data_IF_156805075070
#
_entry.id   IF_156805075070
#
_cell.length_a   1.000
_cell.length_b   1.000
_cell.length_c   1.000
_cell.angle_alpha   90.00
_cell.angle_beta   90.00
_cell.angle_gamma   90.00
#
_symmetry.space_group_name_H-M   'P 1'
#
loop_
_entity.id
_entity.type
_entity.pdbx_description
1 polymer ?
#
# COMPACT_ATOMS: atom_id res chain seq x y z
N UNK A 1 -31.77 25.74 -5.16
CA UNK A 1 -32.18 26.31 -4.02
C UNK A 1 -31.02 27.69 -3.70
N UNK A 2 -30.88 29.44 -4.16
CA UNK A 2 -30.29 30.33 -4.11
C UNK A 2 -29.48 30.26 -2.83
N UNK A 3 -28.58 29.67 -2.54
CA UNK A 3 -27.88 30.37 -1.12
C UNK A 3 -27.51 31.43 -0.90
N UNK A 4 -28.47 31.92 0.16
CA UNK A 4 -28.60 33.31 0.37
C UNK A 4 -27.03 33.66 1.16
N UNK A 5 -26.37 34.07 0.34
CA UNK A 5 -24.87 34.90 0.91
C UNK A 5 -25.29 35.86 2.32
N UNK A 6 -25.80 34.98 3.08
CA UNK A 6 -25.56 36.56 4.32
C UNK A 6 -23.94 37.19 4.35
N UNK A 7 -24.06 38.28 3.98
CA UNK A 7 -22.95 39.02 4.09
C UNK A 7 -22.33 39.27 5.75
N UNK A 8 -21.48 38.71 5.98
CA UNK A 8 -20.82 38.24 7.50
C UNK A 8 -20.24 39.95 7.75
N UNK A 9 -20.09 40.47 6.79
CA UNK A 9 -19.99 42.29 7.30
C UNK A 9 -21.42 42.95 7.62
N UNK A 10 -22.06 42.33 7.47
CA UNK A 10 -23.69 43.29 7.81
C UNK A 10 -23.77 42.69 9.71
N UNK A 11 -23.44 41.42 9.74
CA UNK A 11 -24.17 41.02 10.96
C UNK A 11 -22.96 41.22 12.49
N UNK A 12 -24.20 41.68 13.77
CA UNK A 12 -22.96 41.91 14.86
C UNK A 12 -22.30 40.93 14.95
N UNK A 13 -20.72 41.34 15.63
CA UNK A 13 -19.94 40.11 16.85
C UNK A 13 -20.98 38.77 17.13
N UNK A 14 -21.80 39.06 18.02
CA UNK A 14 -22.65 37.80 18.86
C UNK A 14 -23.41 37.08 18.01
N UNK A 15 -23.80 37.66 16.96
CA UNK A 15 -25.03 36.63 15.75
C UNK A 15 -23.45 36.23 15.20
N UNK A 16 -22.42 36.27 14.51
CA UNK A 16 -21.05 35.69 13.47
C UNK A 16 -21.34 34.44 14.84
N UNK A 17 -20.67 34.66 15.78
CA UNK A 17 -20.25 33.77 16.91
C UNK A 17 -21.32 32.49 16.95
N UNK A 18 -22.68 32.98 16.70
CA UNK A 18 -24.02 31.90 17.34
C UNK A 18 -24.05 30.86 15.67
N UNK A 19 -23.66 31.96 14.79
CA UNK A 19 -23.52 31.37 13.54
C UNK A 19 -22.11 30.17 13.45
N UNK A 20 -21.32 30.48 14.13
CA UNK A 20 -19.90 29.36 13.80
C UNK A 20 -20.31 28.01 14.75
N UNK A 21 -20.53 28.46 15.62
CA UNK A 21 -20.68 27.59 16.95
C UNK A 21 -21.75 26.57 16.35
N UNK A 22 -23.20 27.24 15.54
CA UNK A 22 -23.64 26.16 14.62
C UNK A 22 -23.32 25.05 13.89
N UNK A 23 -22.50 25.95 13.11
CA UNK A 23 -21.73 25.77 12.34
C UNK A 23 -20.89 24.46 12.41
N UNK A 24 -20.26 24.53 13.80
CA UNK A 24 -19.07 23.78 13.94
C UNK A 24 -19.82 22.38 14.73
N UNK A 25 -21.09 22.69 15.59
CA UNK A 25 -21.77 21.39 15.67
C UNK A 25 -22.46 20.92 14.74
N UNK A 26 -23.10 21.53 13.33
CA UNK A 26 -22.86 20.59 12.20
C UNK A 26 -21.98 19.83 11.58
N UNK A 27 -20.56 19.95 11.71
CA UNK A 27 -19.65 19.82 11.39
C UNK A 27 -18.96 18.59 12.04
N UNK A 28 -19.39 18.85 13.24
CA UNK A 28 -19.41 17.42 14.33
C UNK A 28 -19.94 16.05 14.10
N UNK A 29 -21.08 16.57 13.87
CA UNK A 29 -22.59 15.61 13.58
C UNK A 29 -22.22 14.85 12.49
N UNK A 30 -21.27 15.38 11.32
CA UNK A 30 -21.46 14.70 10.39
C UNK A 30 -20.14 13.81 10.44
N UNK A 31 -19.30 13.39 11.49
CA UNK A 31 -18.53 12.24 11.39
C UNK A 31 -18.70 11.42 13.21
N UNK A 32 -20.20 11.91 13.51
CA UNK A 32 -20.74 11.16 14.59
C UNK A 32 -20.67 9.56 14.59
N UNK A 33 -21.02 8.64 13.40
CA UNK A 33 -20.76 7.86 12.64
C UNK A 33 -19.20 7.08 12.97
N UNK A 34 -18.26 8.02 12.29
CA UNK A 34 -16.99 7.61 13.06
C UNK A 34 -16.25 7.66 14.32
N UNK A 35 -16.96 8.40 14.76
CA UNK A 35 -16.25 8.97 15.79
C UNK A 35 -16.51 7.95 17.27
N UNK A 36 -18.06 6.51 16.46
CA UNK A 36 -18.42 5.65 17.70
C UNK A 36 -17.92 4.36 17.05
N UNK A 37 -18.09 4.38 15.75
CA UNK A 37 -16.62 3.50 15.44
C UNK A 37 -15.51 3.57 15.76
N UNK A 38 -14.32 4.45 15.78
CA UNK A 38 -13.31 4.82 16.08
C UNK A 38 -12.16 3.82 17.21
N UNK A 39 -13.11 3.79 18.19
CA UNK A 39 -12.68 3.09 19.64
C UNK A 39 -12.83 1.89 19.31
N UNK A 40 -13.55 1.54 18.93
CA UNK A 40 -13.62 -0.41 18.23
C UNK A 40 -12.81 -1.04 17.39
N UNK A 41 -12.34 0.06 16.28
CA UNK A 41 -11.54 -0.55 15.41
C UNK A 41 -9.48 -0.67 16.01
N UNK A 42 -9.39 -2.37 15.63
CA UNK A 42 -8.24 -2.86 16.26
C UNK A 42 -7.11 -1.90 15.24
N UNK A 43 -6.12 -1.57 15.84
CA UNK A 43 -4.72 -1.16 15.22
C UNK A 43 -4.09 -1.96 16.20
N UNK A 44 -2.78 -1.97 14.93
CA UNK A 44 -1.26 -2.97 15.58
C UNK A 44 -1.10 -2.36 16.97
N UNK A 45 -1.11 -1.35 16.90
CA UNK A 45 -0.73 -0.37 18.72
C UNK A 45 -1.34 -1.00 19.73
N UNK A 46 -3.05 -0.38 19.40
CA UNK A 46 -3.81 -0.67 20.68
C UNK A 46 -3.86 -2.33 20.88
N UNK A 47 -3.13 -3.10 19.94
CA UNK A 47 -3.03 -4.85 19.76
C UNK A 47 -1.67 -5.28 20.16
N UNK A 48 -0.96 -4.75 20.57
CA UNK A 48 0.75 -4.81 21.12
C UNK A 48 0.31 -5.82 21.80
N UNK A 49 -0.20 -6.25 23.04
CA UNK A 49 0.01 -7.08 24.12
C UNK A 49 -0.70 -8.19 23.43
N UNK A 50 -1.76 -8.17 22.87
CA UNK A 50 -1.61 -9.79 22.10
C UNK A 50 -0.79 -10.14 20.77
N UNK A 51 -0.50 -9.34 20.12
CA UNK A 51 0.88 -9.15 19.18
C UNK A 51 1.95 -9.88 20.10
N UNK A 52 2.57 -9.41 21.09
CA UNK A 52 3.57 -9.50 22.00
C UNK A 52 3.23 -11.24 22.48
N UNK A 53 1.70 -11.78 22.59
CA UNK A 53 1.77 -13.30 23.00
C UNK A 53 1.85 -14.23 21.96
N UNK A 54 1.38 -13.78 20.65
CA UNK A 54 1.35 -14.31 19.46
C UNK A 54 2.99 -14.53 19.17
N UNK A 55 3.92 -13.22 19.44
CA UNK A 55 5.32 -13.83 19.24
C UNK A 55 5.90 -14.72 19.98
N UNK A 56 5.33 -14.72 21.52
CA UNK A 56 5.70 -15.83 22.48
C UNK A 56 5.73 -16.77 21.82
N UNK A 57 4.51 -17.24 21.22
CA UNK A 57 4.15 -18.31 21.18
C UNK A 57 4.80 -19.12 19.59
N UNK A 58 4.99 -17.88 18.96
CA UNK A 58 5.86 -18.88 17.73
C UNK A 58 6.93 -18.61 18.25
N UNK A 59 7.78 -17.55 18.90
CA UNK A 59 9.31 -18.18 19.17
C UNK A 59 9.15 -19.81 20.15
N UNK A 60 8.65 -19.94 20.87
CA UNK A 60 8.28 -21.80 21.20
C UNK A 60 8.20 -22.66 19.92
N UNK A 61 7.04 -22.04 19.18
CA UNK A 61 7.18 -23.82 18.04
C UNK A 61 8.34 -23.36 17.66
N UNK A 62 9.06 -21.92 16.96
CA UNK A 62 9.83 -22.33 16.50
C UNK A 62 11.71 -22.41 17.33
N UNK A 63 11.64 -22.59 18.22
CA UNK A 63 12.59 -22.81 18.82
C UNK A 63 13.61 -21.68 18.73
N UNK A 64 13.01 -20.33 18.66
CA UNK A 64 13.55 -18.99 18.49
C UNK A 64 13.36 -18.48 20.17
N UNK A 65 14.27 -16.79 19.88
CA UNK A 65 14.55 -16.02 21.38
C UNK A 65 13.70 -15.02 20.41
N UNK A 66 14.00 -14.07 22.17
CA UNK A 66 14.06 -12.64 21.31
C UNK A 66 14.98 -12.17 20.57
N UNK A 67 16.51 -12.62 21.00
CA UNK A 67 16.92 -11.97 19.51
C UNK A 67 17.01 -12.33 18.63
N UNK A 68 16.58 -13.64 18.14
CA UNK A 68 16.29 -14.36 17.08
C UNK A 68 15.27 -13.42 16.26
N UNK A 69 14.11 -12.83 17.25
CA UNK A 69 12.83 -12.17 16.53
C UNK A 69 13.13 -10.92 16.27
N UNK A 70 14.23 -10.46 16.49
CA UNK A 70 15.03 -9.21 15.68
C UNK A 70 15.99 -8.97 14.64
N UNK A 71 16.43 -10.49 14.90
CA UNK A 71 16.89 -10.89 13.09
C UNK A 71 15.92 -10.71 12.08
N UNK A 72 16.10 -10.15 10.92
CA UNK A 72 15.49 -10.41 9.72
C UNK A 72 16.14 -11.42 9.24
N UNK A 73 17.30 -12.22 8.92
CA UNK A 73 17.58 -13.60 8.80
C UNK A 73 16.75 -14.77 9.11
N UNK A 74 16.90 -14.63 10.24
CA UNK A 74 16.28 -15.12 11.23
C UNK A 74 14.29 -15.36 10.92
N UNK A 75 13.78 -14.15 10.61
CA UNK A 75 12.63 -13.81 10.28
C UNK A 75 11.89 -14.71 8.61
N UNK A 76 13.44 -14.16 8.04
CA UNK A 76 13.23 -14.82 6.27
C UNK A 76 13.65 -16.46 6.26
N UNK A 77 14.18 -17.07 7.31
CA UNK A 77 14.96 -17.95 6.96
C UNK A 77 13.58 -18.69 8.01
N UNK A 78 12.43 -18.63 8.84
CA UNK A 78 11.60 -19.30 9.48
C UNK A 78 9.94 -18.86 8.74
N UNK A 79 9.88 -18.12 8.03
CA UNK A 79 8.39 -18.41 7.15
C UNK A 79 7.77 -19.64 7.18
N UNK A 80 6.43 -19.12 7.54
CA UNK A 80 5.46 -20.20 8.40
C UNK A 80 5.00 -20.44 6.43
N UNK A 81 5.41 -21.30 6.18
CA UNK A 81 5.05 -22.38 4.69
C UNK A 81 4.14 -23.65 5.16
N UNK A 82 4.59 -24.31 6.61
CA UNK A 82 4.12 -25.40 6.89
C UNK A 82 2.66 -25.37 6.80
N UNK A 83 1.56 -26.37 6.56
CA UNK A 83 0.26 -26.47 7.11
C UNK A 83 -0.06 -26.33 8.71
N UNK A 84 1.07 -27.27 8.75
CA UNK A 84 0.79 -28.15 10.10
C UNK A 84 1.03 -26.90 11.27
N UNK A 85 2.13 -25.80 11.30
CA UNK A 85 2.83 -24.48 11.61
C UNK A 85 1.56 -23.95 11.84
N UNK A 86 0.93 -23.37 11.12
CA UNK A 86 -0.41 -22.73 10.76
C UNK A 86 -1.46 -22.86 11.38
N UNK A 87 -1.59 -24.50 11.28
CA UNK A 87 -2.65 -24.94 11.94
C UNK A 87 -2.88 -25.18 13.21
N UNK A 88 -1.86 -25.17 14.01
CA UNK A 88 -1.09 -25.53 15.64
C UNK A 88 -1.25 -23.57 15.94
N UNK A 89 -1.15 -22.41 15.32
CA UNK A 89 -0.37 -21.61 15.74
C UNK A 89 -1.86 -20.40 15.76
N UNK A 90 -2.80 -21.28 14.69
CA UNK A 90 -4.30 -20.74 14.42
C UNK A 90 -5.81 -21.59 14.82
N UNK A 91 -5.43 -22.81 15.57
CA UNK A 91 -5.90 -23.82 15.68
C UNK A 91 -7.41 -24.18 14.94
N UNK A 92 -6.86 -24.99 13.67
CA UNK A 92 -7.44 -24.81 12.31
C UNK A 92 -8.42 -26.14 12.34
N UNK A 93 -8.89 -26.33 12.01
CA UNK A 93 -10.34 -27.58 11.79
C UNK A 93 -9.35 -28.32 10.66
N UNK A 94 -9.92 -29.35 10.65
CA UNK A 94 -9.47 -30.47 9.17
C UNK A 94 -10.00 -30.11 7.87
N UNK A 95 -11.50 -29.11 7.86
CA UNK A 95 -11.57 -28.54 6.45
C UNK A 95 -11.15 -27.50 6.11
N UNK A 96 -10.72 -26.34 7.01
CA UNK A 96 -9.87 -25.43 6.42
C UNK A 96 -8.22 -25.63 6.09
N UNK A 97 -7.58 -26.71 6.86
CA UNK A 97 -6.15 -27.32 6.74
C UNK A 97 -6.71 -27.61 4.97
N UNK A 98 -7.30 -28.79 4.97
CA UNK A 98 -7.36 -29.34 3.66
C UNK A 98 -8.18 -28.19 2.66
N UNK A 99 -8.81 -26.99 2.49
CA UNK A 99 -9.08 -26.35 1.78
C UNK A 99 -7.83 -25.21 1.85
N UNK A 100 -6.46 -24.79 2.26
CA UNK A 100 -6.00 -24.71 2.38
C UNK A 100 -4.86 -25.21 1.80
N UNK A 101 -4.52 -26.87 1.93
CA UNK A 101 -3.66 -27.57 1.04
C UNK A 101 -4.07 -27.65 -0.35
N UNK A 102 -5.21 -27.17 -0.70
CA UNK A 102 -5.47 -27.54 -2.12
C UNK A 102 -5.22 -26.40 -2.86
N UNK A 103 -5.11 -25.18 -2.25
CA UNK A 103 -4.54 -23.67 -2.63
C UNK A 103 -3.29 -23.64 -3.31
N UNK A 104 -2.68 -24.53 -1.85
CA UNK A 104 -0.52 -24.73 -1.07
C UNK A 104 -0.28 -25.42 -2.92
N UNK A 105 -1.15 -26.41 -3.12
CA UNK A 105 -0.62 -27.03 -4.27
C UNK A 105 -0.69 -26.34 -5.77
N UNK A 106 -0.86 -25.57 -6.19
CA UNK A 106 -0.88 -24.57 -6.93
C UNK A 106 -0.69 -23.21 -7.03
N UNK A 107 -0.72 -23.17 -6.04
CA UNK A 107 0.56 -21.10 -5.34
C UNK A 107 0.79 -21.28 -4.45
N UNK A 108 2.54 -20.94 -4.51
CA UNK A 108 3.30 -21.16 -3.06
C UNK A 108 2.72 -19.99 -1.91
N UNK A 109 3.05 -20.22 -1.09
CA UNK A 109 2.74 -19.26 0.19
C UNK A 109 3.83 -19.14 0.87
N UNK A 110 4.00 -18.14 1.92
CA UNK A 110 5.09 -17.77 2.92
C UNK A 110 4.37 -16.56 3.63
N UNK A 111 4.98 -16.78 4.95
CA UNK A 111 4.21 -15.67 5.84
C UNK A 111 5.65 -15.63 6.71
N UNK A 112 6.25 -14.74 7.10
CA UNK A 112 7.06 -13.90 8.31
C UNK A 112 6.74 -14.29 9.07
N UNK A 113 7.67 -15.06 10.75
CA UNK A 113 7.06 -15.10 12.07
C UNK A 113 6.42 -13.99 12.30
N UNK A 114 6.91 -12.57 12.01
CA UNK A 114 6.29 -11.16 12.43
C UNK A 114 4.91 -11.19 12.22
N UNK A 115 4.88 -11.24 10.89
CA UNK A 115 3.73 -11.14 10.01
C UNK A 115 2.12 -11.99 10.34
N UNK A 116 3.02 -13.56 11.04
CA UNK A 116 2.14 -14.38 11.21
C UNK A 116 1.45 -14.32 12.51
N UNK A 117 2.44 -13.27 13.36
CA UNK A 117 1.81 -12.68 14.96
C UNK A 117 0.60 -11.35 14.65
N UNK A 118 0.68 -11.12 13.45
CA UNK A 118 -0.44 -10.24 12.89
C UNK A 118 -1.78 -10.77 12.50
N UNK A 119 -1.70 -11.99 11.55
CA UNK A 119 -2.56 -13.20 11.08
C UNK A 119 -2.93 -13.79 12.40
N UNK A 120 -2.63 -14.37 13.55
CA UNK A 120 -2.97 -14.42 14.58
C UNK A 120 -4.21 -13.94 15.60
N UNK A 121 -3.75 -12.07 15.81
CA UNK A 121 -4.06 -11.17 16.23
C UNK A 121 -5.75 -11.02 15.51
N UNK A 122 -5.80 -10.87 14.06
CA UNK A 122 -6.21 -10.73 13.21
C UNK A 122 -7.44 -12.19 13.46
N UNK A 123 -7.26 -12.74 13.50
CA UNK A 123 -8.23 -14.10 13.25
C UNK A 123 -8.29 -14.79 11.95
N UNK A 124 -9.41 -15.88 11.93
CA UNK A 124 -9.35 -16.60 11.22
C UNK A 124 -10.18 -16.05 10.08
N UNK A 125 -10.21 -15.51 8.55
CA UNK A 125 -10.75 -14.93 7.55
C UNK A 125 -11.09 -13.86 8.36
N UNK A 126 -10.23 -12.82 8.98
CA UNK A 126 -9.47 -11.69 9.61
C UNK A 126 -8.90 -11.02 8.36
N UNK A 127 -9.33 -9.64 8.24
CA UNK A 127 -8.54 -8.43 7.01
C UNK A 127 -6.94 -8.90 7.04
N UNK A 128 -5.90 -9.74 7.86
CA UNK A 128 -4.73 -9.97 8.06
C UNK A 128 -4.55 -11.08 7.24
N UNK A 129 -5.27 -11.69 7.93
CA UNK A 129 -5.11 -13.19 7.44
C UNK A 129 -5.58 -14.07 5.74
N UNK A 130 -6.70 -12.89 5.32
CA UNK A 130 -7.10 -12.58 4.10
C UNK A 130 -5.94 -12.45 2.97
N UNK A 131 -4.87 -11.53 3.63
CA UNK A 131 -3.98 -11.11 2.75
C UNK A 131 -2.69 -11.95 2.48
N UNK A 132 -2.23 -12.89 3.39
CA UNK A 132 -1.20 -13.72 3.85
C UNK A 132 -1.50 -15.71 3.86
N UNK A 133 -2.97 -16.00 3.96
CA UNK A 133 -3.63 -17.09 4.15
C UNK A 133 -4.21 -17.65 2.94
N UNK A 134 -3.73 -19.19 2.34
CA UNK A 134 -4.45 -19.60 0.81
C UNK A 134 -5.53 -19.55 0.82
N UNK A 135 -6.64 -19.19 0.12
CA UNK A 135 -8.25 -19.32 0.03
C UNK A 135 -9.10 -20.23 -1.10
N UNK A 136 -9.44 -20.89 -0.64
CA UNK A 136 -10.11 -21.72 -1.98
C UNK A 136 -10.49 -21.01 -2.89
N UNK A 137 -11.00 -19.74 -2.75
CA UNK A 137 -11.79 -18.57 -3.56
C UNK A 137 -11.09 -18.34 -4.75
N UNK A 138 -9.59 -18.68 -4.83
CA UNK A 138 -8.11 -18.41 -5.32
C UNK A 138 -8.32 -18.92 -6.89
N UNK A 139 -8.91 -20.65 -6.30
CA UNK A 139 -9.47 -21.70 -6.89
C UNK A 139 -10.47 -21.40 -8.14
N UNK A 140 -11.86 -20.44 -7.89
CA UNK A 140 -12.58 -19.79 -8.52
C UNK A 140 -12.61 -18.92 -9.24
N UNK A 141 -11.27 -18.03 -9.19
CA UNK A 141 -11.50 -17.16 -10.50
C UNK A 141 -11.46 -17.52 -11.84
N UNK A 142 -12.51 -17.26 -12.39
CA UNK A 142 -12.65 -17.04 -13.69
C UNK A 142 -12.65 -16.13 -14.81
N UNK A 143 -11.67 -14.77 -13.74
CA UNK A 143 -11.71 -13.48 -14.91
C UNK A 143 -10.32 -12.97 -14.82
N UNK A 144 -9.68 -13.42 -13.91
CA UNK A 144 -8.25 -12.82 -13.72
C UNK A 144 -7.75 -13.58 -14.67
N UNK A 145 -6.55 -12.42 -15.06
CA UNK A 145 -5.33 -12.44 -15.92
C UNK A 145 -3.90 -13.17 -15.56
N UNK A 146 -3.09 -14.08 -15.87
CA UNK A 146 -1.84 -13.94 -15.57
C UNK A 146 -0.99 -12.78 -16.02
N UNK A 147 -1.42 -11.71 -16.68
CA UNK A 147 -0.86 -11.01 -17.02
C UNK A 147 -1.25 -9.93 -17.59
N UNK A 148 -1.94 -8.89 -16.74
CA UNK A 148 -3.22 -8.28 -17.44
C UNK A 148 -2.83 -6.68 -17.42
N UNK A 149 -1.61 -6.64 -17.19
CA UNK A 149 -0.45 -5.04 -17.20
C UNK A 149 0.28 -5.57 -18.79
N UNK A 150 0.49 -6.60 -19.24
CA UNK A 150 1.33 -6.95 -20.22
C UNK A 150 2.75 -7.10 -19.99
N UNK A 151 3.15 -6.82 -19.33
CA UNK A 151 4.61 -6.48 -18.45
C UNK A 151 5.78 -7.74 -19.29
N UNK A 152 5.36 -8.68 -20.18
CA UNK A 152 6.34 -9.33 -20.85
C UNK A 152 6.18 -8.20 -22.41
N UNK A 153 5.29 -7.81 -22.73
CA UNK A 153 5.51 -6.97 -23.82
C UNK A 153 6.14 -5.21 -23.48
N UNK A 154 6.05 -4.79 -22.09
CA UNK A 154 7.18 -3.57 -22.00
C UNK A 154 7.99 -3.81 -21.32
N UNK A 155 8.62 -4.85 -21.58
CA UNK A 155 10.45 -5.40 -21.14
C UNK A 155 11.45 -5.09 -22.51
N UNK A 156 11.67 -4.13 -22.58
CA UNK A 156 12.55 -4.03 -23.60
C UNK A 156 13.90 -4.34 -23.03
N UNK A 157 14.44 -4.70 -22.08
CA UNK A 157 15.73 -5.04 -21.90
C UNK A 157 15.26 -6.63 -20.32
N UNK A 158 16.70 -7.18 -20.46
CA UNK A 158 16.05 -8.23 -19.16
C UNK A 158 16.19 -7.33 -17.71
N UNK A 159 14.98 -8.06 -16.79
CA UNK A 159 14.73 -7.11 -15.29
C UNK A 159 14.25 -5.47 -15.51
N UNK A 160 14.06 -5.21 -16.78
CA UNK A 160 13.22 -4.21 -17.12
C UNK A 160 11.77 -4.02 -17.07
N UNK A 161 10.57 -2.84 -16.85
CA UNK A 161 9.61 -2.77 -17.22
C UNK A 161 9.16 -1.53 -17.40
N UNK A 162 9.05 -1.37 -18.57
CA UNK A 162 9.05 0.41 -19.24
C UNK A 162 7.17 0.65 -19.88
N UNK A 163 6.40 1.57 -19.33
CA UNK A 163 5.53 1.65 -19.08
C UNK A 163 4.92 3.24 -19.47
N UNK A 164 6.60 4.34 -19.34
CA UNK A 164 6.67 5.73 -19.08
C UNK A 164 7.42 6.42 -19.76
N UNK A 165 6.90 7.35 -20.39
CA UNK A 165 8.05 7.89 -21.24
C UNK A 165 9.62 8.26 -20.39
N UNK A 166 9.42 8.73 -19.34
CA UNK A 166 10.54 9.23 -18.35
C UNK A 166 10.91 8.28 -17.44
N UNK A 167 10.39 7.09 -17.00
CA UNK A 167 10.23 6.50 -16.09
C UNK A 167 10.35 5.06 -16.22
N UNK A 168 10.90 4.18 -15.57
CA UNK A 168 11.00 2.28 -15.37
C UNK A 168 11.09 1.64 -14.24
N UNK A 169 10.77 0.17 -14.38
CA UNK A 169 10.96 -0.46 -13.06
C UNK A 169 12.03 -1.75 -13.18
N UNK A 170 12.92 -1.49 -12.44
CA UNK A 170 14.20 -2.81 -12.54
C UNK A 170 13.76 -3.61 -11.40
N UNK A 171 13.12 -5.03 -11.80
CA UNK A 171 12.66 -6.62 -11.53
C UNK A 171 13.77 -6.77 -10.92
N UNK A 172 14.27 -6.97 -9.16
CA UNK A 172 15.82 -7.35 -8.70
C UNK A 172 15.64 -8.81 -8.39
N UNK A 173 14.59 -9.19 -8.11
CA UNK A 173 14.22 -10.86 -7.19
C UNK A 173 12.52 -11.15 -7.42
N UNK A 174 12.07 -12.12 -7.11
CA UNK A 174 10.93 -12.58 -7.14
C UNK A 174 10.73 -13.13 -5.23
N UNK A 175 11.83 -12.98 -4.21
CA UNK A 175 11.99 -13.11 -3.07
C UNK A 175 11.04 -12.38 -2.29
N UNK A 176 9.76 -12.22 -1.38
CA UNK A 176 9.40 -11.45 -0.77
C UNK A 176 9.45 -12.26 1.04
N UNK A 177 9.07 -11.69 2.13
CA UNK A 177 8.63 -11.87 3.51
C UNK A 177 7.53 -12.48 3.69
N UNK A 178 6.82 -11.88 2.64
CA UNK A 178 5.47 -12.55 2.69
C UNK A 178 4.90 -12.78 1.63
N UNK A 179 4.21 -13.90 0.90
CA UNK A 179 3.53 -13.63 -0.41
C UNK A 179 2.44 -13.40 -0.43
N UNK A 180 1.88 -12.08 -0.96
CA UNK A 180 0.71 -11.45 -0.57
C UNK A 180 -0.78 -12.08 -1.91
N UNK A 181 -1.32 -12.75 -0.75
CA UNK A 181 -2.36 -13.23 -1.95
C UNK A 181 -2.92 -12.62 -2.86
N UNK A 182 -2.97 -10.91 -2.95
CA UNK A 182 -4.13 -10.12 -3.90
C UNK A 182 -2.22 -9.91 -4.63
N UNK A 183 -1.20 -10.35 -4.71
CA UNK A 183 -0.02 -9.99 -5.83
C UNK A 183 -0.37 -9.90 -6.85
N UNK A 184 0.06 -8.42 -7.61
CA UNK A 184 -0.56 -8.03 -8.78
C UNK A 184 0.72 -8.63 -9.64
N UNK A 185 1.94 -9.60 -9.41
CA UNK A 185 3.03 -9.98 -9.64
C UNK A 185 2.92 -11.52 -9.47
N UNK A 186 1.53 -11.84 -9.01
CA UNK A 186 1.68 -13.69 -8.61
C UNK A 186 2.15 -14.62 -9.18
N UNK A 187 1.92 -14.86 -10.82
CA UNK A 187 2.69 -14.89 -11.55
C UNK A 187 4.82 -15.66 -11.35
N UNK A 188 5.25 -14.43 -10.88
CA UNK A 188 6.45 -14.38 -10.88
C UNK A 188 6.98 -14.75 -9.23
N UNK A 189 5.79 -15.00 -8.43
CA UNK A 189 6.58 -16.01 -7.03
C UNK A 189 7.33 -17.19 -7.40
N UNK A 190 6.70 -17.94 -8.56
CA UNK A 190 7.91 -19.32 -9.21
C UNK A 190 7.58 -20.39 -7.34
N UNK A 191 8.69 -21.16 -7.94
CA UNK A 191 9.04 -22.47 -6.62
C UNK A 191 9.82 -22.38 -5.87
N UNK A 192 11.13 -21.61 -6.21
CA UNK A 192 12.01 -20.99 -5.44
C UNK A 192 12.13 -19.36 -5.32
N UNK A 193 12.86 -18.89 -4.03
CA UNK A 193 13.40 -17.69 -4.55
C UNK A 193 14.39 -17.21 -5.19
N UNK A 194 14.61 -16.16 -5.77
CA UNK A 194 15.54 -16.07 -6.78
C UNK A 194 16.29 -14.85 -6.70
N UNK A 195 17.24 -13.97 -6.73
CA UNK A 195 17.57 -12.86 -6.70
C UNK A 195 17.72 -13.01 -8.66
N UNK A 196 17.72 -11.89 -9.02
CA UNK A 196 18.56 -11.57 -10.32
C UNK A 196 20.29 -11.36 -10.33
N UNK A 197 20.55 -12.28 -11.68
CA UNK A 197 22.20 -12.22 -11.45
C UNK A 197 22.74 -10.50 -11.93
N UNK A 198 24.00 -10.68 -11.35
CA UNK A 198 24.73 -9.23 -11.40
C UNK A 198 24.69 -9.05 -13.12
N UNK A 199 24.84 -10.02 -13.99
CA UNK A 199 24.95 -9.44 -14.90
C UNK A 199 23.66 -9.12 -15.67
N UNK A 200 22.14 -9.37 -15.44
CA UNK A 200 21.07 -9.13 -15.80
C UNK A 200 20.22 -7.88 -14.85
N UNK A 201 21.26 -6.98 -13.67
CA UNK A 201 21.15 -6.00 -13.67
C UNK A 201 21.85 -5.32 -14.10
N UNK A 202 23.50 -5.53 -14.93
CA UNK A 202 23.89 -4.63 -15.44
C UNK A 202 23.84 -4.40 -16.54
N UNK A 203 22.71 -5.30 -17.51
CA UNK A 203 21.95 -5.28 -18.86
C UNK A 203 21.36 -4.09 -18.75
N UNK A 204 20.66 -4.06 -17.27
CA UNK A 204 19.35 -3.05 -16.86
C UNK A 204 19.58 -1.78 -16.94
N UNK A 205 20.70 -1.57 -16.34
CA UNK A 205 21.57 -0.15 -16.11
C UNK A 205 22.26 0.32 -17.16
N UNK A 206 22.81 -0.63 -18.15
CA UNK A 206 22.96 -0.07 -19.36
C UNK A 206 22.09 0.04 -20.37
N UNK A 207 20.76 0.23 -20.56
CA UNK A 207 19.84 0.29 -20.32
C UNK A 207 19.38 1.45 -20.02
N UNK A 208 19.41 1.77 -19.02
CA UNK A 208 19.12 3.00 -18.22
C UNK A 208 20.17 4.01 -18.48
N UNK A 209 21.66 3.86 -19.02
CA UNK A 209 22.52 4.65 -19.19
C UNK A 209 22.54 4.53 -20.70
N UNK A 210 21.88 4.43 -21.51
CA UNK A 210 21.43 4.80 -23.05
C UNK A 210 20.26 5.52 -23.49
N UNK A 211 19.47 5.43 -22.31
CA UNK A 211 18.18 6.50 -22.46
C UNK A 211 17.86 7.76 -21.29
N UNK A 212 18.38 8.55 -21.66
CA UNK A 212 18.90 9.53 -21.13
C UNK A 212 17.48 10.77 -20.89
N UNK A 213 16.38 10.29 -21.28
CA UNK A 213 14.84 10.51 -20.88
C UNK A 213 14.20 9.59 -19.61
N UNK A 214 15.48 8.68 -19.14
CA UNK A 214 14.95 8.09 -17.60
C UNK A 214 15.23 9.05 -17.14
N UNK A 215 14.43 9.37 -15.66
CA UNK A 215 14.64 10.55 -14.90
C UNK A 215 14.32 9.39 -13.51
N UNK A 216 13.53 8.70 -13.35
CA UNK A 216 13.10 7.66 -12.34
C UNK A 216 13.16 6.53 -12.87
N UNK A 217 14.00 5.88 -11.36
CA UNK A 217 13.76 4.13 -11.65
C UNK A 217 13.39 3.90 -10.76
N UNK A 218 12.65 3.02 -10.61
CA UNK A 218 11.74 2.28 -9.68
C UNK A 218 12.87 0.59 -9.39
N UNK A 219 13.23 0.18 -8.17
CA UNK A 219 13.40 -0.84 -7.96
C UNK A 219 12.42 -1.22 -6.94
N UNK A 220 12.14 -2.89 -7.67
CA UNK A 220 11.01 -3.83 -7.31
C UNK A 220 11.36 -5.08 -7.72
N UNK A 221 10.25 -5.86 -7.34
CA UNK A 221 10.34 -7.22 -8.01
C UNK A 221 9.61 -8.22 -7.21
N UNK A 222 9.71 -9.11 -6.34
CA UNK A 222 9.68 -9.52 -5.09
C UNK A 222 9.12 -8.66 -4.27
N UNK A 223 9.99 -8.50 -3.19
CA UNK A 223 10.88 -7.17 -2.22
C UNK A 223 12.00 -7.16 -2.56
N UNK A 224 12.65 -5.43 -3.21
CA UNK A 224 13.77 -4.61 -3.30
C UNK A 224 14.38 -5.11 -1.83
N UNK A 225 14.41 -4.83 -0.87
CA UNK A 225 14.81 -4.79 0.29
C UNK A 225 15.07 -6.37 0.76
N UNK A 226 14.91 -7.01 0.07
CA UNK A 226 15.08 -8.48 0.62
C UNK A 226 16.79 -8.64 -0.03
N UNK A 227 17.24 -7.95 -1.18
CA UNK A 227 18.83 -7.93 -1.39
C UNK A 227 19.47 -7.70 -0.61
N UNK A 228 21.05 -8.15 -0.34
CA UNK A 228 21.75 -8.01 0.86
C UNK A 228 22.33 -6.51 0.58
N UNK A 229 22.58 -5.61 1.89
CA UNK A 229 22.76 -4.40 2.24
C UNK A 229 23.91 -4.56 0.88
N UNK A 230 25.25 -4.96 0.32
CA UNK A 230 25.97 -4.47 -0.02
C UNK A 230 25.89 -5.04 -1.50
N UNK A 231 24.23 -5.69 -1.99
CA UNK A 231 23.98 -5.61 -3.17
C UNK A 231 22.64 -4.33 -3.25
N UNK A 232 22.34 -3.75 -2.76
CA UNK A 232 21.86 -2.30 -2.55
C UNK A 232 22.48 -1.06 -2.78
N UNK A 233 23.60 -1.55 -2.08
CA UNK A 233 25.09 -0.04 -2.13
C UNK A 233 25.33 -0.20 -3.85
N UNK A 234 25.77 -1.09 -4.01
CA UNK A 234 25.88 -1.82 -5.38
C UNK A 234 24.97 -0.78 -6.04
N UNK A 235 23.62 -1.49 -6.39
CA UNK A 235 22.47 -0.93 -7.52
C UNK A 235 22.65 0.11 -6.99
N UNK A 236 22.28 1.01 -6.33
CA UNK A 236 21.86 2.58 -5.93
C UNK A 236 23.16 3.22 -6.25
N UNK A 237 24.26 3.03 -5.77
CA UNK A 237 25.56 3.35 -6.29
C UNK A 237 25.63 3.84 -7.75
N UNK A 238 25.68 2.79 -8.61
CA UNK A 238 25.44 2.56 -10.10
C UNK A 238 24.25 3.40 -10.75
N UNK A 239 23.42 3.32 -10.17
CA UNK A 239 22.21 4.43 -10.80
C UNK A 239 22.59 5.80 -10.36
N UNK A 240 23.07 6.19 -8.98
CA UNK A 240 23.22 7.37 -8.37
C UNK A 240 24.47 8.04 -9.26
N UNK A 241 25.49 7.41 -10.28
CA UNK A 241 26.13 7.76 -10.71
C UNK A 241 25.82 8.25 -12.57
N UNK A 242 24.96 8.02 -12.59
CA UNK A 242 24.05 8.42 -13.96
C UNK A 242 23.08 9.51 -13.73
N UNK A 243 23.82 10.58 -14.45
CA UNK A 243 23.43 11.70 -13.87
C UNK A 243 22.03 12.23 -14.38
N UNK A 244 21.76 11.67 -15.48
CA UNK A 244 20.13 11.88 -15.93
C UNK A 244 18.68 11.12 -14.91
N UNK A 245 19.11 10.00 -13.66
CA UNK A 245 18.74 9.82 -13.49
C UNK A 245 18.32 10.63 -11.76
N UNK A 246 17.45 11.10 -11.43
CA UNK A 246 17.24 12.35 -10.78
C UNK A 246 16.47 11.41 -9.15
N UNK A 247 15.69 10.64 -9.55
CA UNK A 247 14.77 10.07 -8.60
C UNK A 247 14.54 8.27 -8.32
N UNK A 248 15.48 7.76 -7.78
CA UNK A 248 15.49 6.65 -7.31
C UNK A 248 14.16 5.96 -6.17
N UNK A 249 13.62 5.12 -6.28
CA UNK A 249 12.53 4.39 -5.68
C UNK A 249 12.63 3.03 -5.27
N UNK A 250 12.38 3.10 -4.25
CA UNK A 250 12.56 1.32 -3.71
C UNK A 250 10.65 0.99 -3.59
N UNK A 251 10.35 0.08 -4.20
CA UNK A 251 9.18 -0.36 -3.91
C UNK A 251 9.15 -2.02 -2.77
N UNK A 252 8.34 -1.73 -1.67
CA UNK A 252 8.94 -2.96 -0.86
C UNK A 252 7.73 -2.97 -0.03
N UNK A 253 6.98 -4.05 0.61
CA UNK A 253 6.19 -4.00 1.72
C UNK A 253 7.17 -4.67 2.98
N UNK A 254 8.20 -5.07 2.62
CA UNK A 254 8.80 -5.64 4.24
C UNK A 254 8.77 -4.55 5.39
N UNK A 255 8.62 -3.23 5.15
CA UNK A 255 8.24 -2.08 6.29
C UNK A 255 7.33 -2.87 7.45
N UNK A 256 6.26 -3.47 6.44
CA UNK A 256 4.52 -4.23 6.87
C UNK A 256 4.71 -5.52 7.37
N UNK A 257 5.33 -6.14 6.59
CA UNK A 257 5.33 -7.87 6.74
C UNK A 257 6.81 -8.66 7.49
N UNK A 258 7.75 -7.40 7.90
CA UNK A 258 9.03 -8.08 8.36
C UNK A 258 9.89 -6.54 8.53
N UNK A 259 9.72 -5.71 9.66
CA UNK A 259 10.30 -4.58 9.55
C UNK A 259 11.52 -4.68 10.15
N UNK A 260 11.81 -5.92 10.90
CA UNK A 260 13.63 -5.95 11.47
C UNK A 260 14.41 -5.98 10.18
N UNK A 261 14.02 -6.02 8.99
CA UNK A 261 14.78 -5.95 8.25
C UNK A 261 15.63 -4.49 7.47
N UNK A 262 14.94 -3.10 8.66
CA UNK A 262 14.85 -1.76 8.72
C UNK A 262 16.41 -1.83 9.67
N UNK A 263 17.06 -2.33 9.30
CA UNK A 263 18.43 -1.95 10.45
C UNK A 263 19.03 -0.61 10.28
N UNK A 264 19.93 0.11 10.82
CA UNK A 264 20.82 0.75 10.75
C UNK A 264 21.70 0.68 9.73
N UNK A 265 22.22 -0.54 9.60
CA UNK A 265 23.40 -0.99 8.48
C UNK A 265 22.57 -0.21 6.74
N UNK A 266 20.86 -1.00 7.10
CA UNK A 266 20.82 -0.79 5.61
C UNK A 266 20.23 0.64 5.11
N UNK A 267 19.78 1.41 6.65
CA UNK A 267 19.82 3.36 6.58
C UNK A 267 20.91 4.30 6.44
N UNK A 268 22.37 3.02 7.16
CA UNK A 268 23.37 3.48 6.29
C UNK A 268 23.64 3.75 4.77
N UNK A 269 23.24 2.60 4.09
CA UNK A 269 23.63 2.23 2.64
C UNK A 269 22.31 3.30 1.95
N UNK A 270 21.24 3.76 2.30
CA UNK A 270 20.42 4.38 1.86
C UNK A 270 20.68 5.64 1.57
N UNK A 271 21.11 5.96 2.84
CA UNK A 271 21.92 7.50 2.90
C UNK A 271 23.03 8.08 2.33
N UNK A 272 23.54 7.21 1.45
CA UNK A 272 24.34 7.67 0.76
C UNK A 272 23.83 8.27 -0.45
N UNK A 273 22.26 7.94 -1.17
CA UNK A 273 22.08 7.80 -2.28
C UNK A 273 21.00 8.81 -2.60
N UNK A 274 21.05 10.07 -2.03
CA UNK A 274 19.53 10.83 -2.11
C UNK A 274 19.54 11.34 -3.43
N UNK A 275 18.38 11.90 -3.41
CA UNK A 275 16.86 11.46 -3.30
C UNK A 275 16.38 9.89 -2.96
N UNK A 276 15.95 9.26 -2.00
CA UNK A 276 15.64 7.62 -2.11
C UNK A 276 13.94 8.00 -1.87
N UNK A 277 13.28 7.43 -2.11
CA UNK A 277 11.95 7.51 -2.00
C UNK A 277 11.11 6.02 -1.69
N UNK A 278 10.68 5.49 -0.63
CA UNK A 278 9.58 4.45 -0.84
C UNK A 278 8.65 4.62 -0.98
N UNK A 279 7.99 3.74 -1.45
CA UNK A 279 6.45 3.11 -1.72
C UNK A 279 6.45 1.61 -1.26
N UNK A 280 5.93 2.14 0.02
CA UNK A 280 5.24 1.06 0.85
C UNK A 280 3.90 0.19 0.88
N UNK A 281 3.27 -0.68 1.31
CA UNK A 281 2.21 -0.87 1.11
C UNK A 281 1.28 -1.80 2.46
N UNK A 282 0.67 -0.62 2.89
CA UNK A 282 0.00 -0.72 3.75
C UNK A 282 -1.75 -0.88 3.88
N UNK A 283 -2.35 -2.01 4.05
CA UNK A 283 -3.65 -2.17 3.55
C UNK A 283 -4.68 -2.08 4.69
N UNK A 284 -4.30 -2.31 6.17
CA UNK A 284 -5.13 -2.15 7.15
C UNK A 284 -4.47 -1.83 8.27
N UNK A 285 -4.87 -0.96 9.47
CA UNK A 285 -4.67 -0.29 10.45
C UNK A 285 -4.20 -1.16 11.93
N UNK A 286 -4.60 -2.78 11.56
CA UNK A 286 -3.59 -3.26 12.12
C UNK A 286 -2.09 -3.80 12.08
N UNK A 287 -1.69 -3.46 10.64
CA UNK A 287 -0.40 -3.51 10.23
C UNK A 287 0.35 -2.24 10.45
N UNK A 288 -0.07 -1.06 11.45
CA UNK A 288 0.44 0.09 12.01
C UNK A 288 0.81 -0.64 13.26
N UNK A 289 1.90 -1.14 13.88
CA UNK A 289 2.44 -1.65 14.67
C UNK A 289 3.29 -0.53 15.42
N UNK A 290 4.10 -0.62 16.69
CA UNK A 290 5.54 -0.30 17.20
C UNK A 290 6.44 -0.56 16.21
N UNK A 291 6.72 -1.83 16.55
CA UNK A 291 7.84 -1.90 15.39
C UNK A 291 8.19 -1.62 13.69
N UNK A 292 6.64 -1.77 12.99
CA UNK A 292 6.65 -0.64 12.07
C UNK A 292 6.88 0.71 12.02
N UNK A 293 6.24 1.03 12.95
CA UNK A 293 6.90 3.03 13.27
C UNK A 293 7.90 2.93 13.39
N UNK A 294 8.80 2.02 14.30
CA UNK A 294 10.56 2.45 14.28
C UNK A 294 10.61 2.18 13.20
N UNK A 295 10.37 1.33 12.81
CA UNK A 295 10.85 1.18 11.26
C UNK A 295 11.14 2.48 10.17
N UNK A 296 9.88 3.10 10.13
CA UNK A 296 9.93 4.25 9.67
C UNK A 296 10.21 5.34 9.83
N UNK A 297 11.07 5.33 11.08
CA UNK A 297 11.57 6.34 12.05
C UNK A 297 12.67 6.40 11.74
N UNK A 298 13.60 5.22 11.41
CA UNK A 298 15.14 4.99 11.02
C UNK A 298 14.89 5.44 9.96
N UNK A 299 14.27 5.12 8.71
CA UNK A 299 14.05 4.89 7.23
C UNK A 299 13.85 7.17 7.18
N UNK A 300 13.36 7.51 7.96
CA UNK A 300 13.13 8.99 7.69
C UNK A 300 14.00 9.76 8.61
N UNK A 301 15.14 9.25 9.25
CA UNK A 301 16.27 9.77 10.04
C UNK A 301 17.16 9.40 8.75
N UNK A 302 17.56 8.45 7.84
CA UNK A 302 18.12 8.33 6.79
C UNK A 302 18.05 9.05 5.86
N UNK A 303 17.18 10.15 5.80
CA UNK A 303 16.75 11.32 4.49
C UNK A 303 15.42 10.36 3.47
N UNK A 304 14.99 9.27 3.87
CA UNK A 304 14.26 8.47 3.00
C UNK A 304 12.66 9.24 2.90
N UNK A 305 11.98 9.35 1.75
CA UNK A 305 10.72 9.72 2.00
C UNK A 305 9.79 8.46 1.70
N UNK A 306 9.02 8.53 2.60
CA UNK A 306 8.08 7.34 2.48
C UNK A 306 6.35 8.23 1.95
N UNK A 307 5.67 6.75 0.87
CA UNK A 307 4.22 6.96 0.50
C UNK A 307 4.40 5.80 0.81
N UNK A 308 2.89 5.32 1.21
CA UNK A 308 1.90 4.34 1.01
C UNK A 308 0.86 3.99 -0.25
N UNK A 309 0.93 2.56 -0.82
CA UNK A 309 0.04 2.64 -2.19
C UNK A 309 -0.78 1.63 -1.49
N UNK A 310 -1.59 1.26 -0.85
CA UNK A 310 -3.05 0.84 -0.56
C UNK A 310 -3.74 0.29 -1.50
N UNK A 311 -3.58 -0.76 -1.64
CA UNK A 311 -4.95 -1.73 -2.56
C UNK A 311 -6.17 -2.07 -1.66
N UNK A 312 -7.04 -1.29 -2.64
CA UNK A 312 -8.54 -1.48 -2.36
C UNK A 312 -8.75 -3.16 -2.41
N UNK A 313 -8.93 -3.87 -1.31
CA UNK A 313 -9.26 -4.78 -1.27
C UNK A 313 -10.35 -5.48 -0.32
N UNK A 314 -11.73 -6.25 -1.19
CA UNK A 314 -12.70 -6.57 -0.11
C UNK A 314 -12.82 -7.50 0.85
N UNK A 315 -13.43 -7.08 1.78
CA UNK A 315 -13.19 -8.09 3.33
C UNK A 315 -11.85 -7.47 4.09
N UNK A 316 -11.25 -6.51 3.49
CA UNK A 316 -9.48 -6.30 4.20
C UNK A 316 -9.82 -4.32 4.35
N UNK A 317 -10.24 -3.59 3.70
CA UNK A 317 -10.27 -1.93 3.96
C UNK A 317 -11.42 -1.54 2.88
N UNK A 318 -12.30 -2.56 2.34
CA UNK A 318 -13.43 -1.73 1.53
C UNK A 318 -14.48 -1.08 2.41
N UNK A 319 -14.12 -0.88 3.80
CA UNK A 319 -14.84 0.17 4.41
C UNK A 319 -14.66 1.45 4.57
N UNK A 320 -15.69 2.84 4.75
CA UNK A 320 -14.84 3.71 4.82
C UNK A 320 -14.14 4.37 6.09
N UNK A 321 -14.78 3.86 6.93
CA UNK A 321 -14.26 3.88 8.34
C UNK A 321 -12.51 3.19 8.83
N UNK A 322 -12.76 1.95 8.27
CA UNK A 322 -11.20 1.14 8.12
C UNK A 322 -9.69 2.02 7.32
N UNK A 323 -10.50 2.30 6.47
CA UNK A 323 -9.96 3.33 5.16
C UNK A 323 -9.38 4.55 6.03
N UNK A 324 -10.59 5.37 6.75
CA UNK A 324 -9.90 6.67 6.88
C UNK A 324 -9.32 6.82 8.40
N UNK A 325 -9.02 5.48 9.46
CA UNK A 325 -8.30 4.87 10.30
C UNK A 325 -6.90 4.57 9.69
N UNK A 326 -6.92 4.05 8.90
CA UNK A 326 -5.75 3.23 7.70
C UNK A 326 -4.88 4.52 7.57
N UNK A 327 -5.58 5.54 7.09
CA UNK A 327 -5.03 6.74 6.26
C UNK A 327 -4.29 8.00 7.73
N UNK A 328 -4.84 7.93 8.75
CA UNK A 328 -4.89 8.76 10.13
C UNK A 328 -3.60 8.32 10.63
N UNK A 329 -3.56 6.70 10.96
CA UNK A 329 -2.96 6.39 11.45
C UNK A 329 -1.59 6.17 10.84
N UNK A 330 -1.72 6.26 9.42
CA UNK A 330 0.19 6.38 8.31
C UNK A 330 0.49 7.62 8.60
N UNK A 331 -0.12 8.43 8.81
CA UNK A 331 0.28 9.77 8.96
C UNK A 331 1.00 10.03 10.79
N UNK A 332 0.48 9.54 11.38
CA UNK A 332 1.03 9.32 12.77
C UNK A 332 2.70 8.73 13.10
N UNK A 333 2.98 7.95 11.55
CA UNK A 333 4.21 7.50 11.60
C UNK A 333 4.65 7.88 10.26
N UNK A 334 4.17 9.30 10.14
CA UNK A 334 5.05 9.54 8.95
C UNK A 334 5.18 9.40 7.67
N UNK A 335 3.69 8.14 7.09
CA UNK A 335 3.78 7.64 6.14
C UNK A 335 2.65 8.51 5.45
N UNK A 336 3.34 9.26 3.94
CA UNK A 336 2.08 9.78 3.43
C UNK A 336 1.20 8.56 2.41
N UNK A 337 -0.29 8.57 2.82
CA UNK A 337 -1.01 7.74 1.81
C UNK A 337 -1.34 8.35 0.35
N UNK A 338 -0.15 7.70 -0.82
CA UNK A 338 -0.41 8.51 -1.82
C UNK A 338 -0.99 7.74 -2.98
N UNK A 339 -1.09 6.32 -3.06
CA UNK A 339 -2.61 6.15 -3.90
C UNK A 339 -2.96 5.06 -3.15
N UNK A 340 -4.42 4.89 -3.52
CA UNK A 340 -5.32 4.20 -3.32
C UNK A 340 -5.39 3.39 -4.44
N UNK A 341 -5.11 1.67 -4.88
CA UNK A 341 -5.33 1.26 -6.11
C UNK A 341 -6.54 0.63 -6.06
N UNK A 342 -7.14 0.52 -7.24
CA UNK A 342 -8.12 -1.08 -7.42
C UNK A 342 -7.63 -2.23 -7.71
N UNK A 343 -8.14 -2.80 -7.12
CA UNK A 343 -7.69 -4.18 -7.03
C UNK A 343 -7.22 -4.31 -8.46
N UNK A 344 -6.55 -4.81 -9.07
CA UNK A 344 -5.93 -5.85 -10.82
C UNK A 344 -7.12 -6.67 -10.84
N UNK A 345 -7.22 -7.28 -11.92
CA UNK A 345 -7.83 -8.59 -12.49
C UNK A 345 -6.83 -9.40 -12.79
N UNK A 346 -6.00 -10.15 -11.51
CA UNK A 346 -4.83 -10.85 -11.53
C UNK A 346 -5.51 -12.90 -11.63
N UNK A 347 -5.25 -13.59 -12.08
CA UNK A 347 -5.88 -14.81 -11.37
C UNK A 347 -5.22 -14.90 -10.54
N UNK A 348 -6.56 -15.27 -9.75
CA UNK A 348 -6.36 -16.19 -8.33
C UNK A 348 -6.98 -15.06 -7.64
N UNK A 349 -7.10 -13.60 -7.65
CA UNK A 349 -7.47 -12.40 -7.14
C UNK A 349 -8.83 -12.08 -7.11
N UNK A 350 -9.39 -12.58 -7.93
CA UNK A 350 -10.91 -11.76 -8.10
C UNK A 350 -11.68 -11.92 -6.90
N UNK A 351 -11.91 -12.57 -5.67
CA UNK A 351 -12.35 -12.64 -4.73
C UNK A 351 -12.05 -11.30 -3.97
N UNK A 352 -10.80 -10.44 -3.81
CA UNK A 352 -10.44 -9.40 -3.24
C UNK A 352 -11.53 -8.16 -4.18
N UNK A 353 -11.30 -8.20 -5.39
CA UNK A 353 -12.03 -6.95 -6.39
C UNK A 353 -13.21 -6.52 -6.12
N UNK A 354 -13.45 -5.29 -5.55
CA UNK A 354 -14.53 -4.45 -5.67
C UNK A 354 -14.83 -3.49 -6.84
N UNK A 355 -15.89 -2.83 -6.55
CA UNK A 355 -16.73 -2.20 -7.63
C UNK A 355 -16.26 -0.68 -7.82
N UNK A 356 -15.38 -0.20 -8.63
CA UNK A 356 -15.36 1.50 -8.97
C UNK A 356 -15.99 2.51 -7.37
N UNK A 357 -17.43 2.14 -8.04
CA UNK A 357 -17.83 3.12 -7.10
C UNK A 357 -17.63 2.71 -5.88
N UNK A 358 -17.64 1.48 -5.34
CA UNK A 358 -17.29 1.35 -3.84
C UNK A 358 -16.12 2.17 -3.40
N UNK A 359 -14.94 2.15 -4.55
CA UNK A 359 -13.79 2.99 -4.19
C UNK A 359 -14.16 4.39 -4.26
N UNK A 360 -14.88 4.99 -5.19
CA UNK A 360 -15.15 6.35 -5.24
C UNK A 360 -15.83 6.66 -4.34
N UNK A 361 -16.84 6.24 -3.60
CA UNK A 361 -17.58 6.53 -2.16
C UNK A 361 -17.00 6.43 -0.80
N UNK A 362 -15.68 6.11 -1.22
CA UNK A 362 -14.83 5.71 0.22
C UNK A 362 -14.02 7.15 -0.10
N UNK A 363 -13.68 7.71 -1.05
CA UNK A 363 -12.73 9.06 -1.83
C UNK A 363 -14.05 10.03 -0.80
N UNK A 364 -14.87 9.86 -1.58
CA UNK A 364 -16.17 11.30 -0.93
C UNK A 364 -16.07 11.05 0.30
N UNK A 365 -16.17 9.52 1.17
CA UNK A 365 -16.07 9.90 2.31
C UNK A 365 -14.76 10.52 3.02
N UNK A 366 -13.84 10.43 2.14
CA UNK A 366 -12.63 10.55 3.15
C UNK A 366 -12.22 12.35 3.12
N UNK A 367 -12.36 12.92 1.70
CA UNK A 367 -12.49 14.37 1.53
C UNK A 367 -13.88 15.40 2.13
N UNK A 368 -13.10 15.97 2.67
CA UNK A 368 -13.58 16.88 3.40
C UNK A 368 -14.09 16.16 4.82
N UNK A 369 -13.81 14.98 5.07
CA UNK A 369 -13.80 14.64 6.28
C UNK A 369 -12.62 13.97 7.31
N UNK A 370 -11.92 14.40 6.71
CA UNK A 370 -10.59 14.07 7.43
C UNK A 370 -9.30 14.94 7.02
N UNK A 371 -8.23 15.23 7.43
CA UNK A 371 -7.15 16.07 6.70
C UNK A 371 -6.93 15.49 5.22
N UNK A 372 -6.69 16.80 4.35
CA UNK A 372 -6.26 16.36 3.41
C UNK A 372 -4.75 15.45 3.11
N UNK A 373 -4.00 15.66 3.70
CA UNK A 373 -2.85 14.78 3.92
C UNK A 373 -3.17 13.43 3.96
N UNK A 374 -4.24 13.07 4.48
CA UNK A 374 -4.82 11.54 4.59
C UNK A 374 -6.01 10.91 3.50
N UNK A 375 -5.83 11.61 2.05
CA UNK A 375 -6.51 11.33 1.34
C UNK A 375 -5.64 10.83 0.19
N UNK A 376 -5.35 9.97 -0.26
CA UNK A 376 -4.65 9.45 -1.42
C UNK A 376 -5.22 9.68 -2.52
N UNK A 377 -5.02 9.47 -3.65
CA UNK A 377 -5.49 9.62 -5.10
C UNK A 377 -5.88 7.85 -5.50
N UNK A 378 -7.25 8.50 -5.96
CA UNK A 378 -7.63 7.08 -6.40
C UNK A 378 -7.66 6.42 -7.40
N UNK A 379 -6.55 5.18 -7.76
CA UNK A 379 -6.73 4.91 -9.26
C UNK A 379 -6.46 3.97 -9.48
N UNK A 380 -7.13 3.47 -10.70
CA UNK A 380 -7.68 2.12 -11.83
C UNK A 380 -6.38 2.27 -12.77
N UNK A 381 -5.07 0.73 -12.49
CA UNK A 381 -4.39 0.50 -13.49
C UNK A 381 -5.37 0.29 -14.87
N UNK A 382 -4.76 0.96 -16.11
CA UNK A 382 -5.35 0.95 -17.61
C UNK A 382 -4.76 -0.96 -17.73
N UNK A 383 -5.68 -1.75 -18.11
CA UNK A 383 -5.56 -2.92 -19.00
C UNK A 383 -4.29 -3.22 -20.25
N UNK A 384 -3.52 -3.99 -20.30
CA UNK A 384 -2.61 -3.57 -21.35
C UNK A 384 -1.14 -2.84 -20.92
N UNK A 385 -1.24 -2.60 -19.52
CA UNK A 385 -0.08 -2.02 -19.30
C UNK A 385 -0.21 -0.22 -19.80
N UNK A 386 -1.01 0.23 -20.31
CA UNK A 386 -1.20 1.89 -20.57
C UNK A 386 -1.50 2.86 -19.34
N UNK A 387 -0.76 2.70 -18.07
CA UNK A 387 -0.84 3.54 -16.68
C UNK A 387 -1.74 3.41 -15.93
N UNK A 388 -1.99 4.01 -15.20
CA UNK A 388 -2.53 4.82 -13.85
C UNK A 388 -3.37 6.07 -14.34
N UNK A 389 -4.78 5.71 -13.95
CA UNK A 389 -5.86 6.17 -14.49
C UNK A 389 -6.34 7.01 -12.95
N UNK A 390 -6.36 8.04 -12.70
CA UNK A 390 -7.12 8.84 -11.72
C UNK A 390 -8.52 8.08 -11.58
N UNK A 391 -9.32 7.80 -10.65
CA UNK A 391 -10.60 7.82 -10.63
C UNK A 391 -11.25 8.32 -9.34
N UNK A 392 -11.05 9.77 -9.15
CA UNK A 392 -11.93 10.20 -8.03
C UNK A 392 -13.25 10.77 -8.50
N UNK A 393 -13.92 11.10 -7.73
CA UNK A 393 -15.35 11.08 -7.31
C UNK A 393 -15.44 12.38 -8.34
N UNK A 394 -16.19 12.74 -8.79
CA UNK A 394 -16.47 13.89 -9.74
C UNK A 394 -17.57 15.14 -8.95
N UNK A 395 -16.40 16.55 -9.16
CA UNK A 395 -17.48 17.68 -8.34
C UNK A 395 -17.92 18.69 -9.25
N UNK A 396 -17.73 18.40 -10.96
CA UNK A 396 -17.98 18.99 -11.67
C UNK A 396 -19.54 18.30 -12.07
N UNK A 397 -20.56 19.18 -11.89
CA UNK A 397 -21.50 18.27 -12.12
C UNK A 397 -22.21 18.55 -13.27
N UNK A 398 -21.78 20.31 -14.34
CA UNK A 398 -22.10 20.67 -15.31
C UNK A 398 -21.22 21.80 -16.10
N UNK A 399 -20.99 21.48 -16.72
CA UNK A 399 -19.98 22.06 -17.52
C UNK A 399 -20.64 23.20 -18.58
N UNK A 400 -20.65 24.46 -18.59
CA UNK A 400 -20.79 25.09 -19.51
C UNK A 400 -19.33 25.84 -20.32
N UNK A 401 -19.53 26.92 -21.19
CA UNK A 401 -18.18 27.57 -21.49
C UNK A 401 -17.88 28.86 -20.70
N UNK A 402 -18.52 29.16 -19.75
CA UNK A 402 -18.95 30.41 -18.91
C UNK A 402 -18.70 30.18 -17.81
N UNK A 403 -19.44 29.18 -17.61
CA UNK A 403 -20.26 28.58 -15.96
C UNK A 403 -19.83 27.33 -15.67
N UNK A 404 -19.28 26.72 -14.74
CA UNK A 404 -19.30 25.50 -14.20
C UNK A 404 -20.61 24.95 -12.76
N UNK A 405 -21.06 24.19 -12.65
CA UNK A 405 -21.59 24.03 -11.82
C UNK A 405 -20.61 22.86 -10.76
N UNK A 406 -20.50 23.42 -9.49
CA UNK A 406 -19.49 22.67 -8.85
C UNK A 406 -20.36 21.84 -7.59
N UNK A 407 -20.23 20.96 -7.12
CA UNK A 407 -20.47 19.80 -6.11
C UNK A 407 -19.58 19.98 -4.70
N UNK A 408 -19.53 20.39 -3.45
CA UNK A 408 -19.17 20.03 -2.37
C UNK A 408 -19.15 18.87 -1.83
N UNK A 409 -17.52 19.05 -1.57
CA UNK A 409 -18.14 17.90 -0.34
C UNK A 409 -19.25 17.41 0.75
N UNK A 410 -19.81 18.68 1.07
CA UNK A 410 -21.33 18.42 1.68
C UNK A 410 -22.23 18.10 0.52
N UNK A 411 -21.97 17.91 -0.84
CA UNK A 411 -23.23 17.74 -1.36
C UNK A 411 -24.08 19.43 -1.72
N UNK A 412 -23.64 20.06 -1.72
CA UNK A 412 -24.05 21.57 -2.10
C UNK A 412 -23.68 22.31 -3.10
N UNK A 413 -24.42 22.35 -4.24
CA UNK A 413 -23.88 22.96 -5.65
C UNK A 413 -23.97 24.43 -5.81
N UNK A 414 -22.83 24.84 -6.08
CA UNK A 414 -22.69 26.07 -6.38
C UNK A 414 -22.09 26.19 -8.02
N UNK A 415 -22.40 27.85 -8.48
CA UNK A 415 -21.65 28.04 -9.60
C UNK A 415 -20.90 29.13 -9.78
N UNK A 416 -19.93 28.47 -10.34
CA UNK A 416 -18.64 29.21 -10.88
C UNK A 416 -18.07 29.73 -12.30
N UNK A 417 -18.10 30.89 -12.39
CA UNK A 417 -17.61 31.59 -13.35
C UNK A 417 -16.56 31.10 -13.91
N UNK A 418 -16.32 30.38 -14.90
CA UNK A 418 -15.38 29.99 -15.81
C UNK A 418 -14.76 30.86 -17.06
N UNK A 419 -13.80 31.43 -16.40
CA UNK A 419 -13.44 32.63 -17.92
C UNK A 419 -12.74 32.32 -18.61
N UNK A 420 -12.74 31.91 -19.87
CA UNK A 420 -12.17 31.63 -21.60
C UNK A 420 -10.95 31.99 -21.56
N UNK A 421 -9.94 31.34 -21.84
CA UNK A 421 -8.72 31.91 -22.31
C UNK A 421 -8.57 32.68 -22.96
N UNK A 422 -8.23 33.61 -23.05
CA UNK A 422 -8.24 34.87 -23.87
C UNK A 422 -7.12 34.32 -24.31
N UNK A 423 -7.49 33.60 -25.93
CA UNK A 423 -6.27 33.40 -27.20
C UNK A 423 -5.77 34.88 -27.07
N UNK A 424 -4.25 34.53 -26.97
CA UNK A 424 -3.69 34.93 -27.07
C UNK A 424 -2.71 34.87 -28.70
#
# INVERSE_FOLDING_TARGET
MATNRVDAGILAPDERQAISIRRAAELKNRITGYLDAEPTMPTGRKMASRIDLAKRQLLKMLDGSDADWTDWHWQLQNRISSLLLLAELMDLDRLQVSDIEKVSRECRWAISPYYAALVAVGGPEGPIWKQGVPSPLELRDAIGLPDPMNEALTSPAPGITRRYPDRLIINVTNQCAMYCRHCQRRRNIGEIDKHQSRRVLEQALSYVRAHREIRDVLVTGGDALLLSDGQLDWLLGELHRIEHVEIKRLGTRTIVTMPQRITEELCAVLAKYPPIYINTQFNHPLEVTEEAKAACERLIKAGVVLGNQTVLLRGVNNDRYVMKKLNQELLKIRVRPYYLFHAKQVQGTGHFITSIDEGQAIMEHLRGYTSGLAVPEYIVNAPGGYGKIPIGPSYIVERDRKKLKIRTWENRIFSYVNQPRSHR
#
